data_IF_634370837866
#
_entry.id   IF_634370837866
#
_cell.length_a   1.000
_cell.length_b   1.000
_cell.length_c   1.000
_cell.angle_alpha   90.00
_cell.angle_beta   90.00
_cell.angle_gamma   90.00
#
_symmetry.space_group_name_H-M   'P 1'
#
loop_
_entity.id
_entity.type
_entity.pdbx_description
1 polymer ?
#
# COMPACT_ATOMS: atom_id res chain seq x y z
N UNK A 1 16.82 -12.31 -53.58
CA UNK A 1 15.77 -12.55 -52.90
C UNK A 1 15.65 -13.00 -51.65
N UNK A 2 15.92 -14.35 -51.47
CA UNK A 2 16.03 -15.74 -50.19
C UNK A 2 16.65 -15.06 -49.20
N UNK A 3 17.84 -14.24 -49.18
CA UNK A 3 19.00 -13.25 -48.03
C UNK A 3 17.55 -12.83 -47.31
N UNK A 4 16.73 -11.81 -47.70
CA UNK A 4 16.00 -10.39 -47.19
C UNK A 4 14.94 -11.33 -46.28
N UNK A 5 14.26 -12.78 -47.02
CA UNK A 5 13.41 -13.74 -46.15
C UNK A 5 13.93 -13.74 -44.94
N UNK A 6 15.43 -14.38 -44.64
CA UNK A 6 15.89 -14.83 -43.39
C UNK A 6 16.46 -13.86 -42.67
N UNK A 7 16.07 -12.49 -42.74
CA UNK A 7 16.99 -11.31 -42.62
C UNK A 7 15.17 -10.95 -41.07
N UNK A 8 14.37 -11.08 -42.21
CA UNK A 8 12.90 -10.73 -41.69
C UNK A 8 12.26 -11.36 -40.43
N UNK A 9 12.53 -12.92 -41.29
CA UNK A 9 12.50 -14.23 -39.67
C UNK A 9 13.12 -13.78 -38.33
N UNK A 10 14.49 -13.62 -38.81
CA UNK A 10 15.08 -13.35 -37.06
C UNK A 10 14.83 -11.84 -36.65
N UNK A 11 14.21 -11.48 -37.39
CA UNK A 11 13.24 -9.48 -36.53
C UNK A 11 12.66 -10.29 -35.90
N UNK A 12 11.55 -10.86 -36.47
CA UNK A 12 10.36 -11.54 -35.68
C UNK A 12 10.45 -12.65 -34.36
N UNK A 13 12.07 -13.53 -34.51
CA UNK A 13 12.52 -14.08 -33.30
C UNK A 13 12.53 -13.30 -32.08
N UNK A 14 13.03 -12.02 -32.52
CA UNK A 14 13.94 -10.90 -31.23
C UNK A 14 12.33 -10.39 -30.93
N UNK A 15 11.14 -10.75 -30.73
CA UNK A 15 10.20 -10.32 -30.25
C UNK A 15 9.54 -11.31 -29.34
N UNK A 16 10.34 -11.44 -28.08
CA UNK A 16 10.00 -12.43 -27.51
C UNK A 16 9.55 -11.07 -25.95
N UNK A 17 7.82 -11.51 -26.50
CA UNK A 17 7.39 -10.93 -25.56
C UNK A 17 7.63 -11.31 -24.34
N UNK A 18 7.60 -10.45 -23.07
CA UNK A 18 8.18 -10.70 -21.58
C UNK A 18 6.91 -11.13 -20.98
N UNK A 19 6.24 -12.24 -21.40
CA UNK A 19 5.36 -13.03 -20.86
C UNK A 19 5.23 -13.12 -19.19
N UNK A 20 4.57 -11.98 -18.58
CA UNK A 20 4.67 -12.05 -17.21
C UNK A 20 3.60 -12.76 -16.72
N UNK A 21 4.16 -14.19 -17.01
CA UNK A 21 3.53 -15.19 -16.56
C UNK A 21 3.22 -15.60 -15.13
N UNK A 22 2.06 -14.81 -14.07
CA UNK A 22 1.80 -14.61 -12.91
C UNK A 22 0.86 -16.02 -13.12
N UNK A 23 1.45 -17.09 -12.88
CA UNK A 23 0.71 -18.30 -12.64
C UNK A 23 -0.26 -18.71 -11.52
N UNK A 24 -1.34 -17.65 -11.69
CA UNK A 24 -2.13 -17.95 -10.34
C UNK A 24 -2.74 -19.39 -10.11
N UNK A 25 -2.24 -20.14 -10.75
CA UNK A 25 -2.78 -21.75 -10.70
C UNK A 25 -2.86 -22.26 -8.96
N UNK A 26 -3.87 -22.43 -8.82
CA UNK A 26 -4.24 -23.03 -7.44
C UNK A 26 -3.40 -24.26 -7.08
N UNK A 27 -2.10 -23.93 -6.60
CA UNK A 27 -1.47 -25.20 -6.16
C UNK A 27 -1.48 -25.60 -4.51
N UNK A 28 -1.83 -24.33 -4.02
CA UNK A 28 -2.06 -24.50 -2.46
C UNK A 28 -1.02 -24.65 -1.70
N UNK A 29 0.20 -23.83 -2.30
CA UNK A 29 1.04 -23.73 -1.41
C UNK A 29 0.89 -22.03 -1.15
N UNK A 30 1.07 -21.47 -0.22
CA UNK A 30 0.89 -20.34 0.77
C UNK A 30 1.91 -19.96 1.51
N UNK A 31 2.98 -19.05 1.04
CA UNK A 31 3.85 -18.20 2.09
C UNK A 31 3.28 -17.29 2.80
N UNK A 32 2.25 -16.87 3.94
CA UNK A 32 1.86 -15.81 4.15
C UNK A 32 2.97 -15.34 4.58
N UNK A 33 3.44 -15.25 5.38
CA UNK A 33 4.91 -14.39 6.07
C UNK A 33 5.20 -14.14 4.68
N UNK A 34 5.59 -14.03 3.90
CA UNK A 34 6.36 -13.49 2.88
C UNK A 34 5.68 -12.60 2.17
N UNK A 35 4.30 -12.74 1.99
CA UNK A 35 3.17 -11.61 1.57
C UNK A 35 2.86 -10.54 2.63
N UNK A 36 3.45 -10.86 4.10
CA UNK A 36 3.21 -10.14 5.16
C UNK A 36 4.17 -9.17 4.86
N UNK A 37 5.56 -9.66 4.70
CA UNK A 37 6.79 -8.91 4.98
C UNK A 37 6.85 -7.86 3.49
N UNK A 38 6.47 -9.02 2.40
CA UNK A 38 6.17 -7.87 1.08
C UNK A 38 5.36 -6.81 1.31
N UNK A 39 3.92 -7.01 1.96
CA UNK A 39 3.48 -5.56 1.81
C UNK A 39 4.15 -4.65 3.03
N UNK A 40 4.29 -5.03 3.94
CA UNK A 40 4.84 -4.09 4.78
C UNK A 40 6.50 -3.15 4.41
N UNK A 41 7.44 -4.31 3.78
CA UNK A 41 8.26 -2.91 3.07
C UNK A 41 7.49 -2.49 1.95
N UNK A 42 6.64 -2.59 1.23
CA UNK A 42 6.19 -1.57 0.19
C UNK A 42 5.42 -0.45 1.36
N UNK A 43 5.13 -0.94 2.29
CA UNK A 43 4.56 -0.06 3.28
C UNK A 43 5.46 0.98 3.94
N UNK A 44 6.37 0.77 4.27
CA UNK A 44 7.77 1.23 5.20
C UNK A 44 8.19 2.19 3.89
N UNK A 45 8.46 1.94 2.60
CA UNK A 45 8.63 2.68 1.41
C UNK A 45 7.76 4.29 1.34
N UNK A 46 6.54 3.37 1.10
CA UNK A 46 5.46 4.53 0.91
C UNK A 46 5.43 5.74 2.21
N UNK A 47 5.59 5.13 3.05
CA UNK A 47 6.03 6.04 4.65
C UNK A 47 7.33 6.83 4.58
N UNK A 48 8.27 6.08 3.85
CA UNK A 48 9.53 7.23 3.68
C UNK A 48 9.38 8.05 2.63
N UNK A 49 8.63 7.59 1.38
CA UNK A 49 8.30 8.31 0.25
C UNK A 49 7.88 9.93 0.83
N UNK A 50 6.24 9.55 1.53
CA UNK A 50 5.48 10.47 2.02
C UNK A 50 6.32 11.88 2.97
N UNK A 51 7.21 11.23 3.78
CA UNK A 51 8.16 11.70 4.89
C UNK A 51 9.02 13.25 3.82
N UNK A 52 9.72 12.04 2.96
CA UNK A 52 10.91 13.06 1.89
C UNK A 52 9.68 14.19 1.18
N UNK A 53 9.10 13.87 1.23
CA UNK A 53 8.26 14.60 0.14
C UNK A 53 7.65 16.29 0.96
N UNK A 54 7.56 15.81 1.99
CA UNK A 54 7.18 16.68 3.09
C UNK A 54 8.10 17.36 3.21
N UNK A 55 9.62 17.02 3.12
CA UNK A 55 10.81 17.70 3.33
C UNK A 55 11.60 18.39 2.67
N UNK A 56 11.44 18.22 0.89
CA UNK A 56 12.43 18.70 -0.25
C UNK A 56 11.91 19.68 -0.23
N UNK A 57 12.62 20.74 -1.02
CA UNK A 57 12.25 22.19 -1.32
C UNK A 57 12.07 22.17 -2.50
N UNK A 58 11.49 22.46 -3.44
CA UNK A 58 11.42 22.63 -4.66
C UNK A 58 12.32 23.75 -5.64
N UNK A 59 13.37 24.18 -4.98
CA UNK A 59 13.80 25.19 -5.37
C UNK A 59 15.05 24.95 -6.31
N UNK A 60 15.69 23.35 -6.65
CA UNK A 60 16.55 23.27 -7.59
C UNK A 60 16.19 21.94 -8.80
N UNK A 61 16.33 21.95 -9.72
CA UNK A 61 16.07 20.98 -11.15
C UNK A 61 16.51 19.81 -10.37
N UNK A 62 17.44 19.49 -9.20
CA UNK A 62 18.14 18.16 -8.76
C UNK A 62 16.63 18.19 -7.66
N UNK A 63 16.67 18.90 -7.15
CA UNK A 63 15.13 18.61 -5.97
C UNK A 63 13.92 18.08 -6.78
N UNK A 64 13.32 18.64 -7.74
CA UNK A 64 12.43 18.46 -8.28
C UNK A 64 12.41 17.08 -8.97
N UNK A 65 13.63 16.66 -9.60
CA UNK A 65 13.77 15.25 -9.79
C UNK A 65 13.41 14.33 -8.60
N UNK A 66 13.84 14.38 -7.51
CA UNK A 66 13.75 13.61 -6.36
C UNK A 66 12.74 13.72 -6.13
N UNK A 67 11.93 14.51 -6.29
CA UNK A 67 10.38 14.83 -5.58
C UNK A 67 9.38 13.81 -6.36
N UNK A 68 9.92 14.19 -7.36
CA UNK A 68 9.18 13.18 -8.85
C UNK A 68 9.29 11.93 -8.76
N UNK A 69 10.68 11.39 -8.47
CA UNK A 69 10.87 10.23 -7.94
C UNK A 69 10.40 9.50 -6.46
N UNK A 70 10.06 10.47 -6.12
CA UNK A 70 9.37 9.98 -4.73
C UNK A 70 7.79 9.92 -4.95
N UNK A 71 6.93 10.47 -5.61
CA UNK A 71 5.87 10.62 -6.13
C UNK A 71 5.77 8.94 -7.11
N UNK A 72 6.68 8.91 -7.80
CA UNK A 72 6.55 7.17 -8.59
C UNK A 72 6.57 6.63 -8.08
N UNK A 73 7.64 6.34 -6.72
CA UNK A 73 8.07 5.47 -5.99
C UNK A 73 6.65 5.00 -5.24
N UNK A 74 6.08 6.20 -4.50
CA UNK A 74 4.94 5.45 -3.77
C UNK A 74 3.98 5.15 -4.17
N UNK A 75 3.95 5.27 -5.55
CA UNK A 75 2.61 5.29 -6.35
C UNK A 75 2.95 3.64 -6.80
N UNK A 76 3.96 3.37 -7.44
CA UNK A 76 4.45 1.97 -7.75
C UNK A 76 4.10 1.16 -6.12
N UNK A 77 4.94 1.40 -5.73
CA UNK A 77 4.78 0.28 -4.26
C UNK A 77 3.57 0.30 -3.67
N UNK A 78 2.00 1.49 -3.78
CA UNK A 78 0.87 1.29 -3.24
C UNK A 78 -0.09 0.40 -4.19
N UNK A 79 0.85 0.47 -5.92
CA UNK A 79 0.25 -0.57 -7.16
C UNK A 79 0.44 -2.14 -6.86
N UNK A 80 2.21 -2.28 -5.90
CA UNK A 80 2.56 -3.58 -6.11
C UNK A 80 1.64 -4.20 -4.53
N UNK A 81 1.73 -3.50 -3.75
CA UNK A 81 0.67 -3.58 -2.20
C UNK A 81 -0.79 -3.94 -2.32
N UNK A 82 -1.74 -3.30 -3.57
CA UNK A 82 -2.50 -3.49 -4.02
C UNK A 82 -2.83 -4.84 -4.57
N UNK A 83 -1.91 -4.75 -6.07
CA UNK A 83 -1.72 -6.52 -6.50
C UNK A 83 -1.77 -7.40 -5.48
N UNK A 84 -1.20 -7.77 -4.42
CA UNK A 84 -0.62 -8.83 -3.75
C UNK A 84 -2.15 -8.94 -2.55
N UNK A 85 -2.29 -7.68 -1.99
CA UNK A 85 -4.07 -7.40 -1.95
C UNK A 85 -4.95 -8.60 -2.56
N UNK A 86 -5.10 -7.88 -3.44
CA UNK A 86 -6.08 -8.41 -4.62
C UNK A 86 -6.08 -9.98 -4.86
N UNK A 87 -4.64 -10.36 -5.63
CA UNK A 87 -4.46 -11.11 -6.22
C UNK A 87 -4.31 -12.55 -5.09
N UNK A 88 -3.80 -12.06 -4.10
CA UNK A 88 -3.43 -13.33 -2.87
C UNK A 88 -4.59 -13.25 -2.05
N UNK A 89 -4.83 -12.28 -1.65
CA UNK A 89 -6.28 -12.50 -0.36
C UNK A 89 -7.63 -12.97 -1.37
N UNK A 90 -8.21 -11.68 -1.95
CA UNK A 90 -9.64 -11.42 -2.88
C UNK A 90 -9.56 -12.62 -3.40
N UNK A 91 -8.17 -13.15 -4.78
CA UNK A 91 -8.33 -14.30 -5.03
C UNK A 91 -8.42 -15.59 -4.99
N UNK A 92 -7.29 -15.91 -3.93
CA UNK A 92 -7.08 -17.37 -3.44
C UNK A 92 -6.70 -17.69 -1.81
N UNK A 93 -7.32 -16.55 -0.79
CA UNK A 93 -7.25 -16.99 0.39
C UNK A 93 -8.94 -16.81 1.07
N UNK A 94 -9.71 -15.55 1.08
CA UNK A 94 -10.85 -15.14 1.26
C UNK A 94 -11.81 -15.94 0.19
N UNK A 95 -12.45 -17.20 0.66
CA UNK A 95 -13.73 -18.08 0.19
C UNK A 95 -14.59 -17.73 0.53
N UNK A 96 -15.72 -17.72 -0.94
CA UNK A 96 -16.67 -17.60 -0.68
C UNK A 96 -17.86 -18.39 0.35
N UNK A 97 -18.64 -17.79 1.03
CA UNK A 97 -19.28 -18.18 1.82
C UNK A 97 -19.38 -19.00 3.21
N UNK A 98 -17.86 -18.26 3.44
CA UNK A 98 -17.51 -18.51 4.84
C UNK A 98 -18.25 -17.48 6.27
N UNK A 99 -18.32 -17.76 6.94
CA UNK A 99 -19.06 -16.70 7.95
C UNK A 99 -18.49 -15.55 8.13
N UNK A 100 -17.11 -15.68 8.33
CA UNK A 100 -16.15 -14.41 8.11
C UNK A 100 -15.84 -13.77 6.84
N UNK A 101 -16.51 -13.75 5.76
CA UNK A 101 -16.35 -13.67 4.39
C UNK A 101 -16.67 -11.72 4.82
N UNK A 102 -17.77 -12.31 4.71
CA UNK A 102 -18.19 -10.17 4.49
C UNK A 102 -17.54 -9.41 5.36
N UNK A 103 -16.53 -9.59 6.84
CA UNK A 103 -15.86 -9.26 7.42
C UNK A 103 -14.28 -8.91 6.38
N UNK A 104 -13.98 -10.20 6.10
CA UNK A 104 -12.46 -10.32 5.59
C UNK A 104 -12.53 -9.33 3.68
N UNK A 105 -13.53 -9.40 3.14
CA UNK A 105 -13.92 -8.57 1.96
C UNK A 105 -13.59 -6.79 2.79
N UNK A 106 -14.66 -6.64 3.71
CA UNK A 106 -15.02 -5.19 3.78
C UNK A 106 -13.30 -4.40 4.39
N UNK A 107 -12.87 -5.30 5.25
CA UNK A 107 -10.86 -5.04 5.19
C UNK A 107 -10.44 -4.92 4.48
N UNK A 108 -10.48 -5.55 3.48
CA UNK A 108 -9.19 -5.83 2.32
C UNK A 108 -9.68 -4.53 1.37
N UNK A 109 -11.12 -4.23 1.32
CA UNK A 109 -11.69 -3.16 0.38
C UNK A 109 -10.98 -1.82 1.14
N UNK A 110 -11.08 -1.85 2.34
CA UNK A 110 -10.41 -0.70 3.17
C UNK A 110 -9.51 -0.32 3.06
N UNK A 111 -8.40 -1.47 2.91
CA UNK A 111 -7.21 -1.47 2.33
C UNK A 111 -6.90 -1.02 1.24
N UNK A 112 -7.53 -1.60 0.35
CA UNK A 112 -6.97 -0.68 -1.35
C UNK A 112 -7.51 0.34 -1.63
N UNK A 113 -8.76 0.47 -0.49
CA UNK A 113 -9.30 2.43 -0.90
C UNK A 113 -8.36 3.00 -0.32
N UNK A 114 -7.36 2.73 0.98
CA UNK A 114 -6.34 3.64 1.98
C UNK A 114 -5.30 2.98 0.86
N UNK A 115 -4.73 2.43 -0.31
CA UNK A 115 -4.12 2.71 -1.17
C UNK A 115 -4.19 3.90 -2.17
N UNK A 116 -5.34 3.75 -2.78
CA UNK A 116 -5.74 5.01 -3.56
C UNK A 116 -5.46 6.37 -2.99
N UNK A 117 -5.85 6.32 -1.85
CA UNK A 117 -6.06 7.77 -1.20
C UNK A 117 -4.46 7.64 -0.63
N UNK A 118 -3.67 7.18 -0.54
CA UNK A 118 -1.89 7.29 -0.45
C UNK A 118 -1.14 7.58 -1.26
N UNK A 119 -1.39 7.59 -2.32
CA UNK A 119 -0.74 7.79 -3.73
C UNK A 119 -1.34 9.00 -3.91
N UNK A 120 -2.85 9.86 -3.80
CA UNK A 120 -3.38 10.53 -4.36
C UNK A 120 -2.67 12.15 -2.93
N UNK A 121 -1.93 11.69 -1.86
CA UNK A 121 -1.72 12.52 -0.64
C UNK A 121 -0.52 12.65 -0.40
N UNK A 122 -0.01 13.38 0.44
CA UNK A 122 1.40 13.44 1.52
C UNK A 122 0.99 13.52 2.89
N UNK A 123 0.09 12.97 3.29
CA UNK A 123 -0.33 12.47 4.95
C UNK A 123 0.06 11.48 5.45
N UNK A 124 1.10 11.14 6.31
CA UNK A 124 1.77 10.11 6.34
C UNK A 124 0.52 9.57 7.67
N UNK A 125 -0.50 10.23 7.80
CA UNK A 125 -1.74 9.42 8.65
C UNK A 125 -2.13 8.47 7.79
N UNK A 126 -2.49 8.28 6.76
CA UNK A 126 -2.72 7.30 5.95
C UNK A 126 -2.03 6.29 5.70
N UNK A 127 -0.83 6.50 5.61
CA UNK A 127 -0.20 5.15 5.53
C UNK A 127 -0.19 4.56 7.13
N UNK A 128 -0.21 5.37 8.07
CA UNK A 128 -0.51 4.83 9.69
C UNK A 128 -1.46 4.39 10.07
N UNK A 129 -2.72 4.72 9.07
CA UNK A 129 -4.01 4.18 9.06
C UNK A 129 -4.25 2.76 8.33
N UNK A 130 -3.33 2.95 7.56
CA UNK A 130 -3.27 1.46 6.43
C UNK A 130 -2.61 0.72 7.24
N UNK A 131 -1.48 0.98 7.69
CA UNK A 131 -0.83 -0.26 9.06
C UNK A 131 -1.67 -0.34 9.97
N UNK A 132 -2.74 0.09 10.70
CA UNK A 132 -3.63 -0.63 11.48
C UNK A 132 -4.73 -1.40 11.09
N UNK A 133 -4.98 -1.19 9.96
CA UNK A 133 -6.02 -1.88 9.37
C UNK A 133 -5.42 -3.09 8.86
N UNK A 134 -3.98 -3.40 8.40
CA UNK A 134 -3.34 -4.18 7.91
C UNK A 134 -3.29 -5.01 9.02
N UNK A 135 -2.96 -4.75 10.48
CA UNK A 135 -2.63 -5.34 11.72
C UNK A 135 -3.53 -6.07 11.84
N UNK A 136 -5.24 -5.62 11.86
CA UNK A 136 -5.97 -6.19 11.93
C UNK A 136 -5.95 -7.27 11.00
N UNK A 137 -5.92 -6.93 9.73
CA UNK A 137 -5.89 -7.78 8.50
C UNK A 137 -5.39 -8.97 8.74
N UNK A 138 -4.23 -9.49 8.91
CA UNK A 138 -3.28 -10.02 9.13
C UNK A 138 -3.72 -11.05 10.55
N UNK A 139 -4.46 -10.86 11.19
CA UNK A 139 -4.91 -11.19 12.52
C UNK A 139 -6.57 -12.47 11.92
N UNK A 140 -7.04 -11.98 10.86
CA UNK A 140 -8.22 -12.40 10.34
C UNK A 140 -7.60 -14.04 9.63
N UNK A 141 -6.73 -14.53 9.51
CA UNK A 141 -5.99 -15.39 9.05
C UNK A 141 -4.71 -16.21 9.74
N UNK A 142 -4.56 -15.99 10.44
CA UNK A 142 -3.56 -16.59 11.89
C UNK A 142 -4.23 -17.69 11.85
N UNK A 143 -2.97 -18.62 12.07
CA UNK A 143 -2.80 -19.83 12.36
C UNK A 143 -2.17 -19.90 13.70
N UNK A 144 -1.69 -20.82 14.83
CA UNK A 144 -1.22 -20.83 15.73
C UNK A 144 -0.12 -20.88 15.53
N UNK A 145 0.59 -19.83 16.22
CA UNK A 145 2.36 -19.77 16.98
C UNK A 145 3.21 -19.64 15.96
N UNK A 146 2.73 -18.12 15.00
CA UNK A 146 3.54 -17.20 14.44
C UNK A 146 3.99 -15.96 15.11
N UNK A 147 4.88 -16.15 15.24
CA UNK A 147 5.34 -14.33 16.06
C UNK A 147 6.46 -13.90 15.20
N UNK A 148 6.55 -12.51 14.54
CA UNK A 148 7.61 -11.86 13.51
C UNK A 148 8.29 -11.18 14.91
N UNK A 149 9.67 -11.36 15.22
CA UNK A 149 10.18 -11.01 16.19
C UNK A 149 11.41 -9.29 15.35
N UNK A 150 10.73 -8.94 13.86
CA UNK A 150 11.18 -8.01 13.39
C UNK A 150 10.21 -6.66 13.57
N UNK A 151 8.75 -7.10 13.34
CA UNK A 151 7.59 -6.47 13.73
C UNK A 151 7.78 -5.50 14.71
N UNK A 152 7.87 -5.98 15.82
CA UNK A 152 7.97 -5.19 17.47
C UNK A 152 8.77 -4.17 17.45
N UNK A 153 9.34 -3.65 17.10
CA UNK A 153 10.64 -3.15 17.43
C UNK A 153 10.29 -1.91 16.55
N UNK A 154 10.00 -1.86 14.87
CA UNK A 154 9.47 -1.05 14.59
C UNK A 154 8.23 -0.46 14.51
N UNK A 155 7.53 -1.29 14.76
CA UNK A 155 5.95 -0.84 15.40
C UNK A 155 5.30 -0.30 16.73
N UNK A 156 6.96 -0.45 17.28
CA UNK A 156 6.81 0.16 18.64
C UNK A 156 7.11 1.59 18.23
N UNK A 157 7.77 1.87 17.42
CA UNK A 157 7.83 3.28 17.35
C UNK A 157 6.89 3.82 16.59
N UNK A 158 6.25 3.36 15.13
CA UNK A 158 4.81 3.73 14.64
C UNK A 158 3.77 4.03 15.18
N UNK A 159 3.48 3.02 16.16
CA UNK A 159 2.75 3.08 17.27
C UNK A 159 2.55 4.02 18.12
N UNK A 160 4.09 4.44 18.76
CA UNK A 160 4.56 6.17 19.68
C UNK A 160 3.89 7.16 18.56
N UNK A 161 4.39 6.89 17.40
CA UNK A 161 4.35 8.55 16.21
C UNK A 161 2.57 8.34 16.17
N UNK A 162 2.38 7.30 15.62
CA UNK A 162 0.60 7.55 15.60
C UNK A 162 -0.21 7.74 16.87
N UNK A 163 0.06 7.49 18.32
CA UNK A 163 -0.62 8.07 19.43
C UNK A 163 -0.41 9.96 19.23
N UNK A 164 1.27 10.19 19.13
CA UNK A 164 1.55 11.37 19.03
C UNK A 164 0.62 12.05 18.33
N UNK A 165 0.51 11.34 16.81
CA UNK A 165 -0.24 12.43 15.84
C UNK A 165 -1.84 12.85 16.54
N UNK A 166 -2.41 11.55 16.70
CA UNK A 166 -3.96 11.52 17.47
C UNK A 166 -3.89 12.41 18.70
N UNK A 167 -3.15 12.22 19.43
CA UNK A 167 -3.02 13.55 20.17
C UNK A 167 -2.52 14.87 20.16
N UNK A 168 -2.14 15.23 19.20
CA UNK A 168 -2.02 17.04 18.20
C UNK A 168 -2.93 16.88 17.95
N UNK A 169 -4.12 16.28 17.05
CA UNK A 169 -5.00 16.34 16.27
C UNK A 169 -6.17 16.65 17.22
N UNK A 170 -6.35 15.69 18.66
CA UNK A 170 -7.49 16.44 19.67
C UNK A 170 -7.44 17.88 21.04
N UNK A 171 -5.96 17.60 20.48
CA UNK A 171 -5.38 19.17 21.06
C UNK A 171 -5.82 20.55 19.85
N UNK A 172 -5.66 20.00 18.94
CA UNK A 172 -6.33 20.78 17.81
C UNK A 172 -7.77 21.57 17.56
N UNK A 173 -8.19 19.94 17.79
CA UNK A 173 -9.61 19.96 17.50
C UNK A 173 -10.38 20.71 18.70
N UNK A 174 -9.32 20.73 19.88
CA UNK A 174 -10.20 21.49 21.45
C UNK A 174 -9.74 22.98 20.99
N UNK A 175 -8.78 23.37 20.21
CA UNK A 175 -8.86 24.48 19.76
C UNK A 175 -9.60 25.39 18.75
N UNK A 176 -10.26 24.79 17.70
CA UNK A 176 -11.38 25.32 16.79
C UNK A 176 -12.35 25.92 17.75
N UNK A 177 -12.57 26.89 17.53
CA UNK A 177 -14.04 28.46 18.23
C UNK A 177 -15.22 27.40 17.67
N UNK A 178 -16.26 27.07 18.48
CA UNK A 178 -17.38 26.90 17.40
C UNK A 178 -18.10 27.25 16.76
N UNK A 179 -18.20 27.40 15.98
CA UNK A 179 -18.63 27.77 14.56
C UNK A 179 -20.11 28.45 15.00
N UNK A 180 -20.43 29.77 15.59
CA UNK A 180 -21.54 30.33 15.88
C UNK A 180 -22.92 30.01 14.55
N UNK A 181 -24.03 29.66 14.93
CA UNK A 181 -25.27 29.42 13.91
C UNK A 181 -25.49 30.37 12.95
N UNK A 182 -24.94 30.45 12.19
CA UNK A 182 -25.42 32.06 11.35
C UNK A 182 -27.07 32.00 11.67
N UNK A 183 -27.65 33.16 12.23
CA UNK A 183 -28.92 33.32 12.30
C UNK A 183 -29.37 33.21 10.96
N UNK A 184 -30.71 32.95 10.42
CA UNK A 184 -31.30 33.16 9.44
C UNK A 184 -32.09 34.65 9.49
N UNK A 185 -31.07 35.39 8.57
CA UNK A 185 -32.22 36.37 8.52
C UNK A 185 -33.16 36.07 7.19
N UNK A 186 -34.45 36.64 7.34
CA UNK A 186 -35.47 37.08 6.18
C UNK A 186 -35.28 37.23 4.98
#
# INVERSE_FOLDING_TARGET
MKKFSFLLLFYLSAYQSALSAHCQMPCGIYHDDMVYDMIDQYVETMHKAITELNTIKLDTAFDKNQYIRWIIQKDKQSDDAANLITTYFLQQKIKPGDEDTPKKLASAHKLLFMMVAIKQNCDVKLVHQFMEEWDKFKLMFHREGYECKIEQIKLKKWKEESERLKKQEAMENSKKPEKKPIASEK
#
